data_IF_267590272684
#
_entry.id   IF_267590272684
#
_cell.length_a   1.000
_cell.length_b   1.000
_cell.length_c   1.000
_cell.angle_alpha   90.00
_cell.angle_beta   90.00
_cell.angle_gamma   90.00
#
_symmetry.space_group_name_H-M   'P 1'
#
loop_
_entity.id
_entity.type
_entity.pdbx_description
1 polymer ?
#
# COMPACT_ATOMS: atom_id res chain seq x y z
N UNK A 1 0.27 -13.58 18.67
CA UNK A 1 -0.65 -12.59 19.66
C UNK A 1 -1.87 -12.66 18.71
N UNK A 2 -2.85 -12.49 19.30
CA UNK A 2 -4.39 -12.80 18.35
C UNK A 2 -4.33 -11.43 17.79
N UNK A 3 -4.85 -11.67 16.05
CA UNK A 3 -4.75 -10.90 15.71
C UNK A 3 -6.04 -9.15 15.66
N UNK A 4 -5.37 -8.04 16.40
CA UNK A 4 -6.94 -6.90 16.27
C UNK A 4 -6.82 -6.39 15.38
N UNK A 5 -8.10 -6.75 14.59
CA UNK A 5 -9.04 -6.17 13.53
C UNK A 5 -9.49 -4.85 13.77
N UNK A 6 -9.80 -4.22 14.74
CA UNK A 6 -10.38 -2.82 14.63
C UNK A 6 -8.92 -1.88 14.61
N UNK A 7 -7.96 -2.57 15.30
CA UNK A 7 -6.88 -1.63 15.53
C UNK A 7 -6.23 -1.52 14.19
N UNK A 8 -6.32 -2.75 14.03
CA UNK A 8 -5.62 -3.11 12.17
C UNK A 8 -6.75 -1.90 11.03
N UNK A 9 -8.21 -1.92 11.45
CA UNK A 9 -8.66 -1.16 10.94
C UNK A 9 -8.80 0.19 11.06
N UNK A 10 -8.39 0.82 11.83
CA UNK A 10 -7.77 2.06 12.17
C UNK A 10 -6.72 2.88 12.22
N UNK A 11 -5.89 1.74 11.98
CA UNK A 11 -4.61 2.27 11.40
C UNK A 11 -4.20 2.48 10.01
N UNK A 12 -5.10 1.35 9.39
CA UNK A 12 -5.23 1.71 7.94
C UNK A 12 -6.12 2.85 7.44
N UNK A 13 -7.32 2.85 8.15
CA UNK A 13 -8.19 4.24 7.99
C UNK A 13 -6.87 5.65 8.09
N UNK A 14 -6.76 5.86 9.07
CA UNK A 14 -5.35 7.01 9.16
C UNK A 14 -4.40 7.09 8.70
N UNK A 15 -3.78 5.65 8.32
CA UNK A 15 -3.29 5.84 6.96
C UNK A 15 -3.66 6.64 5.54
N UNK A 16 -4.87 5.54 5.15
CA UNK A 16 -5.49 6.27 3.68
C UNK A 16 -6.34 7.87 4.06
N UNK A 17 -6.33 8.43 4.83
CA UNK A 17 -6.82 10.10 5.45
C UNK A 17 -5.32 10.31 5.49
N UNK A 18 -4.10 9.75 5.91
CA UNK A 18 -2.94 10.67 5.40
C UNK A 18 -3.09 11.03 4.19
N UNK A 19 -2.58 10.09 3.79
CA UNK A 19 -3.10 9.82 2.23
C UNK A 19 -4.06 10.87 1.29
N UNK A 20 -4.63 11.12 1.55
CA UNK A 20 -5.63 12.21 1.24
C UNK A 20 -5.28 13.42 1.48
N UNK A 21 -5.20 13.65 2.63
CA UNK A 21 -4.27 14.87 3.12
C UNK A 21 -3.37 15.37 2.37
N UNK A 22 -2.05 14.52 2.24
CA UNK A 22 -1.03 14.62 1.70
C UNK A 22 -0.98 14.71 0.06
N UNK A 23 -2.02 13.77 -0.92
CA UNK A 23 -1.94 13.56 -2.31
C UNK A 23 -3.14 13.21 -2.83
N UNK A 24 -3.88 12.25 -2.52
CA UNK A 24 -5.14 11.97 -2.88
C UNK A 24 -6.04 12.80 -3.24
N UNK A 25 -6.63 12.87 -4.80
CA UNK A 25 -7.94 14.04 -4.57
C UNK A 25 -9.30 13.47 -4.47
N UNK A 26 -9.49 12.53 -4.00
CA UNK A 26 -10.25 11.35 -3.68
C UNK A 26 -9.98 11.30 -1.85
N UNK A 27 -11.57 11.22 -1.37
CA UNK A 27 -11.70 11.10 0.32
C UNK A 27 -11.56 9.35 0.54
N UNK A 28 -11.83 9.15 1.75
CA UNK A 28 -11.82 7.70 2.18
C UNK A 28 -12.84 7.19 3.07
N UNK A 29 -13.99 5.99 2.51
CA UNK A 29 -15.08 5.72 2.69
C UNK A 29 -14.58 4.79 3.47
N UNK A 30 -15.34 4.86 4.43
CA UNK A 30 -15.18 4.20 5.97
C UNK A 30 -16.48 2.70 5.89
N UNK A 31 -16.21 1.70 6.15
CA UNK A 31 -17.75 0.44 6.23
C UNK A 31 -18.84 0.73 7.09
N UNK A 32 -19.78 0.73 6.27
CA UNK A 32 -21.11 0.28 7.30
C UNK A 32 -21.11 -0.58 8.27
N UNK A 33 -21.94 -0.64 8.94
CA UNK A 33 -21.99 -0.70 10.71
C UNK A 33 -21.97 -2.75 10.68
N UNK A 34 -22.36 -2.75 9.09
CA UNK A 34 -22.27 -4.23 9.30
C UNK A 34 -21.40 -5.03 8.15
N UNK A 35 -20.31 -4.07 7.83
CA UNK A 35 -19.19 -4.18 6.72
C UNK A 35 -19.59 -4.46 5.18
N UNK A 36 -18.81 -3.93 4.16
CA UNK A 36 -19.28 -3.40 2.80
C UNK A 36 -20.25 -5.25 2.22
N UNK A 37 -21.40 -4.69 2.44
CA UNK A 37 -22.11 -6.10 1.15
C UNK A 37 -21.92 -6.89 0.42
N UNK A 38 -21.20 -6.06 -0.39
CA UNK A 38 -20.54 -6.72 -1.61
C UNK A 38 -19.55 -7.71 -1.40
N UNK A 39 -18.95 -7.29 -0.24
CA UNK A 39 -17.58 -8.26 0.32
C UNK A 39 -18.19 -9.45 0.65
N UNK A 40 -18.50 -10.76 0.30
CA UNK A 40 -18.62 -12.12 1.25
C UNK A 40 -18.07 -13.12 0.71
N UNK A 41 -18.01 -14.48 1.26
CA UNK A 41 -17.77 -15.73 0.68
C UNK A 41 -17.95 -15.81 -0.65
N UNK A 42 -19.17 -15.61 -1.05
CA UNK A 42 -19.95 -15.78 -2.48
C UNK A 42 -19.10 -15.04 -3.62
N UNK A 43 -18.63 -13.27 -3.08
CA UNK A 43 -18.04 -13.06 -4.28
C UNK A 43 -16.55 -13.35 -3.91
N UNK A 44 -15.62 -14.08 -3.11
CA UNK A 44 -14.83 -13.89 -3.05
C UNK A 44 -14.33 -15.99 -3.20
N UNK A 45 -15.27 -16.20 -3.51
CA UNK A 45 -15.21 -17.58 -3.52
C UNK A 45 -14.11 -18.60 -3.71
N UNK A 46 -13.39 -18.06 -5.25
CA UNK A 46 -12.55 -18.45 -6.06
C UNK A 46 -10.61 -18.26 -4.91
N UNK A 47 -11.02 -16.99 -4.21
CA UNK A 47 -9.77 -17.51 -3.38
C UNK A 47 -10.25 -17.99 -2.17
N UNK A 48 -10.96 -18.88 -1.81
CA UNK A 48 -11.34 -19.74 -0.61
C UNK A 48 -10.86 -18.86 0.98
N UNK A 49 -10.95 -17.49 0.62
CA UNK A 49 -10.47 -16.66 2.27
C UNK A 49 -11.43 -17.61 3.06
N UNK A 50 -10.82 -17.64 4.52
CA UNK A 50 -11.54 -17.92 5.85
C UNK A 50 -12.54 -16.57 6.10
N UNK A 51 -13.23 -16.66 7.42
CA UNK A 51 -14.04 -15.78 7.90
C UNK A 51 -13.46 -15.01 8.20
N UNK A 52 -12.72 -14.94 9.28
CA UNK A 52 -11.90 -13.48 9.37
C UNK A 52 -11.07 -12.81 8.48
N UNK A 53 -10.12 -13.30 7.35
CA UNK A 53 -9.78 -12.69 6.12
C UNK A 53 -11.13 -11.92 5.62
N UNK A 54 -12.68 -12.42 5.40
CA UNK A 54 -13.69 -12.01 4.53
C UNK A 54 -14.20 -11.35 5.72
N UNK A 55 -14.07 -11.39 6.81
CA UNK A 55 -14.76 -9.93 7.81
C UNK A 55 -13.85 -8.78 7.87
N UNK A 56 -12.25 -8.99 8.06
CA UNK A 56 -11.53 -7.85 7.75
C UNK A 56 -11.78 -7.27 6.84
N UNK A 57 -11.53 -7.89 5.56
CA UNK A 57 -11.76 -7.01 4.42
C UNK A 57 -12.77 -6.08 4.11
N UNK A 58 -14.69 -6.56 4.73
CA UNK A 58 -15.72 -6.21 4.40
C UNK A 58 -15.57 -4.81 5.61
N UNK A 59 -14.51 -4.73 6.58
CA UNK A 59 -14.62 -3.58 7.91
C UNK A 59 -13.22 -2.69 6.98
N UNK A 60 -12.54 -2.59 6.12
CA UNK A 60 -11.68 -1.64 5.69
C UNK A 60 -12.14 -0.64 4.65
N UNK A 61 -11.66 0.60 5.30
CA UNK A 61 -11.52 1.96 4.52
C UNK A 61 -11.30 1.42 2.82
N UNK A 62 -12.03 2.14 2.28
CA UNK A 62 -11.27 2.48 0.36
C UNK A 62 -11.31 3.68 0.21
N UNK A 63 -10.64 4.11 -0.94
CA UNK A 63 -10.83 5.33 -1.56
C UNK A 63 -11.70 5.60 -2.08
N UNK A 64 -12.76 6.93 -2.32
CA UNK A 64 -14.21 7.03 -2.67
C UNK A 64 -14.10 7.29 -4.11
N UNK A 65 -13.92 6.23 -4.71
CA UNK A 65 -13.42 6.41 -6.72
C UNK A 65 -15.07 6.03 -6.99
N UNK A 66 -15.44 6.48 -8.09
CA UNK A 66 -16.31 6.94 -9.38
C UNK A 66 -16.40 5.62 -9.84
N UNK A 67 -17.04 5.02 -10.64
CA UNK A 67 -17.10 3.55 -10.86
C UNK A 67 -16.45 3.88 -12.58
N UNK A 68 -16.19 4.74 -12.84
CA UNK A 68 -15.08 5.01 -14.11
C UNK A 68 -13.70 5.10 -13.60
N UNK A 69 -13.20 5.27 -12.63
CA UNK A 69 -11.93 5.38 -12.07
C UNK A 69 -11.61 4.00 -11.68
N UNK A 70 -12.89 2.75 -11.79
CA UNK A 70 -12.45 1.60 -10.67
C UNK A 70 -11.16 0.20 -11.21
N UNK A 71 -10.11 0.91 -12.70
CA UNK A 71 -9.46 0.22 -13.07
C UNK A 71 -8.07 0.88 -12.74
N UNK A 72 -7.78 1.72 -11.73
CA UNK A 72 -6.27 2.42 -11.65
C UNK A 72 -6.76 3.08 -9.88
N UNK A 73 -6.67 2.45 -8.92
CA UNK A 73 -6.82 2.78 -7.64
C UNK A 73 -5.44 3.92 -7.22
N UNK A 74 -6.21 4.41 -6.29
CA UNK A 74 -4.71 5.43 -5.66
C UNK A 74 -3.46 4.93 -5.34
N UNK A 75 -2.20 5.30 -5.34
CA UNK A 75 -1.04 4.92 -4.78
C UNK A 75 -1.00 4.96 -3.03
N UNK A 76 -0.69 3.88 -2.54
CA UNK A 76 -0.09 4.13 -1.26
C UNK A 76 1.45 4.35 -0.75
N UNK A 77 2.05 3.67 -1.87
CA UNK A 77 3.54 3.22 -1.91
C UNK A 77 3.94 3.23 -3.18
N UNK A 78 5.05 3.97 -3.48
CA UNK A 78 5.56 4.14 -5.20
C UNK A 78 5.18 3.01 -5.71
N UNK A 79 4.78 2.95 -6.88
CA UNK A 79 4.41 2.29 -7.82
C UNK A 79 3.26 1.20 -7.27
N UNK A 80 2.49 1.50 -5.96
CA UNK A 80 1.28 0.53 -4.96
C UNK A 80 0.41 1.04 -5.02
N UNK A 81 -0.33 0.40 -5.44
CA UNK A 81 -2.30 0.59 -5.80
C UNK A 81 -2.84 0.03 -5.02
N UNK A 82 -3.93 0.71 -4.09
CA UNK A 82 -4.93 -0.13 -2.99
C UNK A 82 -5.80 -1.15 -4.09
N UNK A 83 -5.82 -2.08 -3.30
CA UNK A 83 -7.08 -3.08 -3.84
C UNK A 83 -8.39 -3.21 -3.28
N UNK A 84 -9.18 -2.23 -4.21
CA UNK A 84 -10.75 -1.92 -3.92
C UNK A 84 -11.31 -3.41 -3.96
N UNK A 85 -11.54 -4.05 -2.72
CA UNK A 85 -12.36 -5.35 -2.76
C UNK A 85 -13.78 -5.14 -2.83
N UNK A 86 -14.58 -3.70 -2.88
CA UNK A 86 -15.51 -3.91 -3.75
C UNK A 86 -16.52 -3.64 -4.92
N UNK A 87 -14.81 -3.03 -5.86
CA UNK A 87 -15.11 -3.35 -7.01
C UNK A 87 -15.76 -4.21 -7.69
N UNK A 88 -16.88 -4.05 -8.66
CA UNK A 88 -17.20 -5.41 -9.88
C UNK A 88 -15.66 -5.39 -10.47
N UNK A 89 -15.06 -4.97 -10.83
CA UNK A 89 -13.48 -4.87 -12.06
C UNK A 89 -12.88 -5.80 -10.93
N UNK A 90 -12.40 -6.07 -9.58
CA UNK A 90 -11.78 -6.99 -8.84
C UNK A 90 -12.89 -8.00 -8.67
N UNK A 91 -14.17 -8.25 -8.45
CA UNK A 91 -15.05 -9.41 -8.49
C UNK A 91 -14.49 -9.88 -9.77
N UNK A 92 -14.79 -9.25 -11.29
CA UNK A 92 -15.11 -10.01 -12.29
C UNK A 92 -13.41 -10.72 -12.57
N UNK A 93 -11.98 -10.28 -11.63
CA UNK A 93 -11.03 -10.79 -11.82
C UNK A 93 -10.92 -12.31 -11.30
N UNK A 94 -11.93 -11.98 -9.96
CA UNK A 94 -12.28 -13.41 -9.28
C UNK A 94 -12.76 -14.42 -10.25
N UNK A 95 -13.75 -14.05 -10.21
CA UNK A 95 -14.62 -14.42 -10.89
C UNK A 95 -13.99 -15.36 -12.22
N UNK A 96 -13.70 -14.97 -12.83
CA UNK A 96 -13.21 -14.99 -14.12
C UNK A 96 -11.60 -15.69 -13.91
N UNK A 97 -11.19 -15.83 -13.04
CA UNK A 97 -10.02 -16.69 -12.64
C UNK A 97 -8.61 -15.64 -13.20
N UNK A 98 -8.96 -14.28 -13.58
CA UNK A 98 -7.84 -14.00 -14.48
C UNK A 98 -7.16 -13.03 -13.18
N UNK A 99 -6.83 -13.60 -11.96
CA UNK A 99 -5.87 -12.84 -11.14
C UNK A 99 -4.83 -12.54 -11.05
N UNK A 100 -3.53 -12.09 -12.37
CA UNK A 100 -2.25 -12.43 -12.59
C UNK A 100 -1.93 -11.21 -11.91
N UNK A 101 -2.21 -10.33 -11.44
CA UNK A 101 -1.56 -9.03 -10.56
C UNK A 101 -2.49 -8.16 -9.57
N UNK A 102 -3.92 -8.34 -9.66
CA UNK A 102 -4.80 -6.59 -8.89
C UNK A 102 -5.69 -7.25 -7.50
N UNK A 103 -6.30 -8.62 -7.81
CA UNK A 103 -6.83 -8.40 -5.86
C UNK A 103 -5.76 -9.10 -4.98
N UNK A 104 -4.51 -10.30 -5.17
CA UNK A 104 -3.41 -10.86 -4.16
C UNK A 104 -2.38 -11.22 -5.29
N UNK A 105 -1.55 -10.69 -4.82
CA UNK A 105 0.20 -11.21 -5.52
C UNK A 105 -0.05 -12.61 -5.52
N UNK A 106 0.68 -13.58 -5.68
CA UNK A 106 0.67 -14.73 -5.52
C UNK A 106 -0.30 -15.72 -5.96
N UNK A 107 -1.23 -15.58 -6.56
CA UNK A 107 -2.53 -16.17 -6.96
C UNK A 107 -1.53 -17.35 -7.78
N UNK A 108 -0.31 -17.30 -8.77
CA UNK A 108 0.09 -17.98 -9.54
C UNK A 108 1.30 -18.51 -9.51
N UNK A 109 1.96 -18.54 -7.81
CA UNK A 109 3.13 -19.18 -7.48
C UNK A 109 2.47 -20.23 -6.61
N UNK A 110 3.17 -21.60 -6.30
CA UNK A 110 3.21 -22.29 -5.63
C UNK A 110 4.14 -22.35 -3.92
N UNK A 111 3.26 -22.14 -3.08
CA UNK A 111 2.10 -22.04 -2.88
C UNK A 111 1.24 -20.64 -3.01
N UNK A 112 0.39 -20.53 -3.19
CA UNK A 112 -0.61 -19.50 -3.41
C UNK A 112 -0.76 -18.81 -1.85
N UNK A 113 -1.41 -17.25 -1.52
CA UNK A 113 -1.55 -16.84 -0.42
C UNK A 113 -2.13 -18.31 0.59
N UNK A 114 -2.17 -17.74 1.96
CA UNK A 114 -3.11 -18.76 2.38
C UNK A 114 -4.34 -18.26 2.92
N UNK A 115 -5.40 -18.80 3.28
CA UNK A 115 -6.83 -18.57 3.17
C UNK A 115 -7.18 -17.43 4.48
N UNK A 116 -6.23 -17.10 5.29
CA UNK A 116 -6.05 -16.21 6.38
C UNK A 116 -5.31 -14.59 6.02
N UNK A 117 -4.87 -14.57 4.87
CA UNK A 117 -4.28 -13.15 4.15
C UNK A 117 -5.57 -12.75 3.58
N UNK A 118 -4.86 -11.48 3.87
CA UNK A 118 -5.62 -10.53 3.26
C UNK A 118 -4.62 -9.27 2.65
N UNK A 119 -5.09 -9.24 0.78
CA UNK A 119 -4.04 -8.24 0.37
C UNK A 119 -4.51 -6.98 0.72
N UNK A 120 -3.94 -5.98 0.93
CA UNK A 120 -4.45 -4.20 0.79
C UNK A 120 -4.10 -3.71 -0.27
N UNK A 121 -3.03 -4.33 -0.97
CA UNK A 121 -2.15 -3.19 -1.74
C UNK A 121 -1.24 -4.39 -2.39
N UNK A 122 -1.36 -3.97 -3.54
CA UNK A 122 -0.43 -4.51 -5.05
C UNK A 122 0.41 -3.25 -5.81
N UNK A 123 1.08 -4.33 -6.69
CA UNK A 123 2.36 -3.65 -7.56
C UNK A 123 1.20 -3.21 -8.87
N UNK A 124 1.73 -1.86 -9.64
CA UNK A 124 1.23 -1.63 -10.88
C UNK A 124 2.63 -2.33 -11.61
N UNK A 125 2.86 -3.01 -11.72
CA UNK A 125 4.41 -3.87 -12.69
C UNK A 125 4.81 -4.31 -11.93
N UNK A 126 6.46 -4.48 -12.44
CA UNK A 126 7.47 -4.98 -11.51
C UNK A 126 7.83 -4.12 -10.39
N UNK A 127 7.76 -2.29 -10.28
CA UNK A 127 8.51 -1.83 -8.98
C UNK A 127 7.67 -1.58 -8.33
N UNK A 128 6.49 -1.82 -8.10
CA UNK A 128 5.79 -1.19 -6.50
C UNK A 128 5.73 -2.48 -5.64
N UNK A 129 4.82 -2.87 -4.99
CA UNK A 129 4.92 -3.20 -3.69
C UNK A 129 3.66 -4.28 -3.35
N UNK A 130 3.95 -5.20 -2.66
CA UNK A 130 2.84 -6.05 -2.85
C UNK A 130 2.67 -6.41 -0.84
N UNK A 131 1.20 -5.65 -0.19
CA UNK A 131 1.00 -5.55 1.29
C UNK A 131 -0.01 -6.38 1.65
N UNK A 132 0.31 -7.71 1.97
CA UNK A 132 -0.09 -8.77 2.90
C UNK A 132 -0.57 -8.89 3.88
N UNK A 133 -1.84 -8.39 4.72
CA UNK A 133 -1.88 -8.59 6.57
C UNK A 133 -2.47 -10.21 6.55
N UNK A 134 -1.91 -10.90 7.50
CA UNK A 134 -2.60 -12.57 7.54
C UNK A 134 -3.22 -12.04 9.32
N UNK A 135 -4.48 -12.69 9.00
CA UNK A 135 -5.46 -12.44 10.13
C UNK A 135 -5.37 -13.63 11.49
N UNK A 136 -4.65 -14.40 11.16
CA UNK A 136 -4.29 -15.46 11.81
C UNK A 136 -2.75 -15.56 12.71
N UNK A 137 -1.65 -14.77 12.32
CA UNK A 137 -0.26 -14.46 12.98
C UNK A 137 -0.34 -12.76 13.00
N UNK A 138 -1.19 -11.93 12.39
CA UNK A 138 -1.63 -10.80 12.81
C UNK A 138 -0.39 -9.92 12.49
N UNK A 139 0.61 -10.16 11.41
CA UNK A 139 1.03 -9.18 10.79
C UNK A 139 1.39 -8.72 9.65
N UNK A 140 1.88 -7.64 9.14
CA UNK A 140 1.74 -7.60 7.74
C UNK A 140 3.29 -7.92 7.00
N UNK A 141 3.11 -8.12 6.08
CA UNK A 141 3.69 -8.99 4.83
C UNK A 141 4.04 -7.93 3.89
N UNK A 142 5.17 -7.02 3.86
CA UNK A 142 5.80 -6.18 2.62
C UNK A 142 6.78 -6.83 1.65
N UNK A 143 6.84 -7.11 0.22
CA UNK A 143 7.58 -7.86 -0.35
C UNK A 143 7.67 -6.71 -1.70
N UNK A 144 8.68 -6.74 -2.52
CA UNK A 144 8.77 -6.80 -3.56
C UNK A 144 8.14 -7.61 -5.17
N UNK A 145 7.71 -7.67 -5.81
CA UNK A 145 7.71 -8.53 -6.86
C UNK A 145 8.94 -9.46 -7.27
N UNK A 146 10.09 -8.98 -7.12
CA UNK A 146 11.38 -9.56 -7.38
C UNK A 146 12.33 -9.80 -6.39
N UNK A 147 11.50 -10.31 -5.32
CA UNK A 147 12.38 -10.41 -3.74
C UNK A 147 13.91 -9.15 -3.18
N UNK A 148 13.53 -8.03 -3.72
CA UNK A 148 14.04 -6.78 -2.67
C UNK A 148 13.20 -6.32 -2.17
N UNK A 149 14.67 -5.24 -1.61
CA UNK A 149 13.62 -4.70 -0.23
C UNK A 149 14.22 -2.98 -0.32
N UNK A 150 13.49 -2.20 -0.35
CA UNK A 150 14.05 -1.27 -0.50
C UNK A 150 14.53 -0.52 1.21
N UNK A 151 13.54 -1.08 2.01
CA UNK A 151 13.67 -1.17 3.65
C UNK A 151 15.07 -2.15 4.05
N UNK A 152 15.68 -2.03 4.99
CA UNK A 152 16.67 -2.90 5.82
C UNK A 152 15.71 -3.93 6.49
N UNK A 153 16.08 -4.82 6.58
CA UNK A 153 15.71 -6.39 7.34
C UNK A 153 15.14 -5.98 8.62
N UNK A 154 13.74 -5.65 9.03
CA UNK A 154 13.20 -5.54 10.22
C UNK A 154 13.91 -6.79 11.10
N UNK A 155 13.98 -6.74 12.51
CA UNK A 155 14.33 -7.74 13.49
C UNK A 155 13.36 -8.58 13.54
N UNK A 156 11.50 -8.30 13.45
CA UNK A 156 11.10 -9.34 13.18
C UNK A 156 10.34 -10.15 11.90
N UNK A 157 11.95 -10.36 11.02
CA UNK A 157 12.02 -11.08 9.93
C UNK A 157 12.70 -12.48 10.57
N UNK A 158 13.11 -12.75 12.08
CA UNK A 158 13.43 -14.00 12.89
C UNK A 158 12.77 -14.40 12.87
N UNK A 159 11.30 -14.29 12.91
CA UNK A 159 9.48 -14.64 13.25
C UNK A 159 9.58 -16.19 11.86
N UNK A 160 10.08 -15.80 10.29
CA UNK A 160 9.80 -16.23 9.60
C UNK A 160 10.26 -17.77 9.18
N UNK A 161 11.30 -17.79 10.88
CA UNK A 161 12.16 -19.79 10.23
C UNK A 161 11.26 -20.51 10.65
N UNK A 162 9.71 -20.13 11.45
CA UNK A 162 8.90 -20.92 11.64
C UNK A 162 7.91 -21.52 10.48
N UNK A 163 8.36 -20.87 9.21
CA UNK A 163 7.38 -21.49 8.00
C UNK A 163 8.73 -22.04 6.93
N UNK A 164 10.52 -22.17 7.73
CA UNK A 164 10.78 -23.01 6.61
C UNK A 164 10.44 -24.33 6.25
N UNK A 165 10.09 -25.03 7.20
CA UNK A 165 9.36 -26.29 6.92
C UNK A 165 8.01 -26.31 6.76
N UNK A 166 6.97 -25.57 6.40
CA UNK A 166 6.10 -25.44 5.80
C UNK A 166 5.81 -25.10 4.65
N UNK A 167 5.29 -26.42 3.71
CA UNK A 167 5.05 -25.65 2.51
C UNK A 167 3.52 -25.11 2.24
N UNK A 168 2.84 -24.72 2.63
CA UNK A 168 1.47 -24.09 2.62
C UNK A 168 1.89 -22.77 3.31
N UNK A 169 3.20 -22.56 3.37
CA UNK A 169 3.44 -20.81 4.00
C UNK A 169 4.79 -20.39 3.07
N UNK A 170 5.49 -21.06 2.18
CA UNK A 170 6.16 -20.47 1.44
C UNK A 170 6.27 -19.43 0.60
N UNK A 171 5.20 -18.92 0.26
CA UNK A 171 4.93 -18.08 -0.02
C UNK A 171 5.33 -16.79 0.36
N UNK A 172 5.71 -17.08 1.79
CA UNK A 172 6.64 -16.09 3.09
C UNK A 172 8.13 -16.25 2.68
N UNK A 173 8.40 -17.26 2.25
CA UNK A 173 10.34 -17.63 2.07
C UNK A 173 10.93 -16.69 1.59
N UNK A 174 11.87 -16.57 2.55
CA UNK A 174 13.23 -15.04 2.98
C UNK A 174 13.82 -15.26 1.36
N UNK A 175 13.80 -16.21 0.19
CA UNK A 175 14.29 -15.80 -0.63
C UNK A 175 13.55 -14.97 -1.43
N UNK A 176 12.40 -15.45 -1.63
CA UNK A 176 11.04 -14.21 -1.89
C UNK A 176 11.16 -12.86 -1.50
N UNK A 177 11.97 -12.33 -0.85
CA UNK A 177 12.47 -11.16 -0.45
C UNK A 177 10.69 -10.54 0.37
N UNK A 178 10.55 -11.55 1.55
CA UNK A 178 9.42 -10.62 2.71
C UNK A 178 10.01 -9.53 3.98
N UNK A 179 9.67 -8.50 4.24
CA UNK A 179 9.54 -8.05 5.36
C UNK A 179 8.38 -8.12 6.31
N UNK A 180 8.69 -8.62 7.90
CA UNK A 180 7.35 -8.58 8.37
C UNK A 180 7.24 -7.61 9.26
N UNK A 181 6.63 -6.87 9.15
CA UNK A 181 6.09 -5.67 10.86
C UNK A 181 4.68 -5.95 11.53
N UNK A 182 5.33 -5.04 12.34
CA UNK A 182 3.51 -5.16 13.26
C UNK A 182 2.80 -4.04 12.75
N UNK A 183 1.45 -3.90 12.29
CA UNK A 183 0.66 -3.16 11.59
C UNK A 183 1.10 -1.68 12.32
N UNK A 184 1.42 -1.79 13.56
CA UNK A 184 1.54 -0.09 13.76
C UNK A 184 3.24 0.26 13.20
N UNK A 185 3.67 -0.23 13.30
CA UNK A 185 4.92 -0.18 13.02
C UNK A 185 5.21 0.20 11.20
N UNK A 186 4.17 -0.80 10.75
CA UNK A 186 4.48 -0.26 9.07
C UNK A 186 3.93 0.59 8.43
N UNK A 187 2.78 1.09 9.18
CA UNK A 187 2.12 2.46 9.01
C UNK A 187 2.60 3.84 9.23
N UNK A 188 3.20 3.61 10.62
CA UNK A 188 4.33 4.62 10.85
C UNK A 188 5.27 4.85 10.13
N UNK A 189 6.18 3.81 9.49
CA UNK A 189 7.35 3.56 8.88
C UNK A 189 7.14 4.45 7.58
N UNK A 190 5.85 3.95 6.82
CA UNK A 190 5.06 4.70 5.75
C UNK A 190 5.19 6.26 5.74
N UNK A 191 4.19 6.46 6.92
CA UNK A 191 4.21 7.96 7.22
C UNK A 191 5.31 8.64 7.01
N UNK A 192 6.76 8.41 7.95
CA UNK A 192 8.09 8.83 8.12
C UNK A 192 8.48 9.08 6.65
N UNK A 193 8.61 7.70 5.97
CA UNK A 193 9.15 8.12 4.39
C UNK A 193 8.55 9.10 3.74
N UNK A 194 7.44 9.68 3.56
CA UNK A 194 6.39 11.06 2.96
C UNK A 194 6.96 12.11 4.27
N UNK A 195 7.13 12.31 5.77
CA UNK A 195 7.76 13.11 6.34
C UNK A 195 9.13 13.22 6.18
N UNK A 196 10.29 12.42 5.81
CA UNK A 196 11.57 12.63 5.40
C UNK A 196 11.49 12.81 3.57
N UNK A 197 10.60 13.08 3.30
CA UNK A 197 10.88 13.47 1.73
C UNK A 197 11.10 12.32 0.85
N UNK A 198 11.49 11.12 1.67
CA UNK A 198 11.47 10.10 0.73
C UNK A 198 10.89 9.69 -0.19
N UNK A 199 9.36 9.60 0.10
CA UNK A 199 8.20 9.61 -0.50
C UNK A 199 7.80 11.09 -0.89
N UNK A 200 7.40 11.27 -2.48
CA UNK A 200 6.46 12.93 -2.46
C UNK A 200 5.61 12.25 -3.05
N UNK A 201 4.01 12.18 -2.83
CA UNK A 201 3.06 12.52 -3.61
C UNK A 201 3.27 13.65 -4.61
N UNK A 202 2.86 13.42 -5.85
CA UNK A 202 2.73 14.30 -6.69
C UNK A 202 1.32 14.73 -7.31
N UNK A 203 0.67 13.31 -7.42
CA UNK A 203 -0.87 12.91 -7.22
C UNK A 203 -1.11 11.65 -6.81
N UNK A 204 -2.18 11.36 -7.23
CA UNK A 204 -3.15 10.11 -6.51
C UNK A 204 -2.43 8.70 -6.93
N UNK A 205 -1.88 8.93 -8.25
CA UNK A 205 -1.14 7.84 -9.47
C UNK A 205 0.42 8.04 -9.13
N UNK A 206 0.89 9.25 -8.92
CA UNK A 206 1.92 9.27 -9.31
C UNK A 206 3.14 9.77 -7.80
N UNK A 207 3.87 8.70 -7.22
CA UNK A 207 4.90 9.33 -6.42
C UNK A 207 6.18 9.25 -6.32
N UNK A 208 7.15 10.09 -6.59
CA UNK A 208 8.16 9.59 -6.72
C UNK A 208 9.39 9.24 -5.18
N UNK A 209 9.87 8.62 -5.58
CA UNK A 209 10.79 7.54 -4.11
C UNK A 209 11.88 7.60 -4.06
N UNK A 210 12.83 8.27 -3.13
CA UNK A 210 14.11 7.94 -3.40
C UNK A 210 14.69 6.46 -2.65
N UNK A 211 14.99 5.63 -2.95
CA UNK A 211 15.22 4.13 -2.32
C UNK A 211 16.31 4.14 -1.36
N UNK A 212 16.09 3.91 -0.14
CA UNK A 212 17.12 3.81 0.83
C UNK A 212 18.85 3.55 0.62
N UNK A 213 18.77 2.76 -0.62
CA UNK A 213 20.17 3.09 -0.85
C UNK A 213 20.90 4.03 -1.75
N UNK A 214 20.26 4.76 -1.98
CA UNK A 214 20.44 6.36 -2.44
C UNK A 214 20.57 7.35 -1.47
N UNK A 215 21.95 7.44 -1.08
CA UNK A 215 22.71 8.88 -0.27
C UNK A 215 21.67 10.09 -0.99
N UNK A 216 21.62 10.61 -0.31
CA UNK A 216 20.83 12.24 -0.09
C UNK A 216 21.95 13.30 -1.21
N UNK A 217 23.23 12.75 -1.12
CA UNK A 217 24.58 13.89 -1.53
C UNK A 217 24.83 12.94 -2.91
N UNK A 218 24.08 12.36 -3.23
CA UNK A 218 24.24 11.24 -4.80
C UNK A 218 23.26 11.76 -5.65
N UNK A 219 22.03 12.50 -4.78
CA UNK A 219 21.37 13.30 -5.61
C UNK A 219 21.97 14.77 -6.68
N UNK A 220 22.94 14.73 -7.63
CA UNK A 220 23.06 15.78 -8.18
C UNK A 220 21.96 17.23 -8.49
N UNK A 221 22.56 17.40 -8.67
CA UNK A 221 21.07 19.02 -8.79
C UNK A 221 20.47 19.09 -10.18
N UNK A 222 20.04 17.59 -10.98
CA UNK A 222 19.39 17.67 -11.55
C UNK A 222 18.38 16.43 -11.99
N UNK A 223 19.01 16.39 -10.08
CA UNK A 223 17.99 15.28 -9.97
C UNK A 223 16.11 15.80 -10.01
N UNK A 224 15.41 15.24 -10.62
CA UNK A 224 13.74 15.94 -10.69
C UNK A 224 13.02 15.71 -8.83
N UNK A 225 13.79 14.57 -7.91
CA UNK A 225 13.20 14.34 -7.13
C UNK A 225 14.06 14.94 -5.96
N UNK A 226 14.68 16.26 -6.55
CA UNK A 226 15.35 17.06 -5.28
C UNK A 226 14.84 18.06 -5.21
N UNK A 227 14.16 18.57 -6.60
CA UNK A 227 13.14 19.75 -6.87
C UNK A 227 11.81 19.80 -6.58
N UNK A 228 11.34 18.48 -6.45
CA UNK A 228 10.07 18.64 -5.52
C UNK A 228 10.39 18.03 -4.20
N UNK A 229 11.46 17.89 -3.46
CA UNK A 229 11.71 18.47 -2.21
C UNK A 229 11.93 19.77 -1.97
N UNK A 230 12.36 20.68 -2.70
CA UNK A 230 12.28 21.54 -2.38
C UNK A 230 10.87 22.63 -2.69
N UNK A 231 10.29 21.72 -3.62
CA UNK A 231 8.49 22.79 -3.78
C UNK A 231 7.94 21.97 -2.77
N UNK A 232 8.36 20.63 -1.84
CA UNK A 232 7.32 20.25 -1.16
C UNK A 232 7.91 21.32 0.83
N UNK A 233 9.38 21.62 0.65
CA UNK A 233 9.39 22.44 1.49
C UNK A 233 9.05 24.12 1.22
N UNK A 234 9.08 24.47 0.05
CA UNK A 234 8.75 26.32 0.13
C UNK A 234 6.79 25.98 0.02
N UNK A 235 6.36 24.90 -0.24
CA UNK A 235 5.04 24.51 0.54
C UNK A 235 4.60 24.67 2.05
N UNK A 236 5.97 24.59 2.98
CA UNK A 236 5.25 24.25 4.30
C UNK A 236 5.44 23.15 4.73
N UNK A 237 5.78 21.88 3.86
CA UNK A 237 5.87 20.49 4.13
C UNK A 237 6.98 20.12 5.38
N UNK A 238 6.78 19.53 6.56
CA UNK A 238 5.75 18.77 6.73
C UNK A 238 4.03 19.13 7.60
N UNK A 239 4.32 20.22 8.18
CA UNK A 239 3.57 20.77 8.44
C UNK A 239 3.80 20.61 9.84
N UNK A 240 2.26 19.74 10.07
CA UNK A 240 1.92 19.08 11.81
C UNK A 240 2.84 17.71 11.51
N UNK A 241 3.32 17.22 10.09
CA UNK A 241 3.63 15.51 10.48
C UNK A 241 2.71 14.56 9.93
N UNK A 242 1.39 15.05 10.12
CA UNK A 242 0.14 14.41 9.56
C UNK A 242 -0.55 14.36 8.55
N UNK A 243 -0.32 15.59 7.44
CA UNK A 243 -0.82 15.77 6.50
C UNK A 243 -1.57 17.13 6.27
N UNK A 244 -1.12 17.90 7.89
CA UNK A 244 -1.88 19.27 7.97
C UNK A 244 -0.83 20.56 7.55
N UNK A 245 -1.47 21.71 7.80
CA UNK A 245 -0.45 22.42 8.30
C UNK A 245 0.16 23.15 6.74
N UNK A 246 0.51 22.26 5.71
CA UNK A 246 1.08 22.66 4.63
C UNK A 246 -0.03 23.18 3.14
N UNK A 247 0.80 23.89 2.28
CA UNK A 247 0.19 24.70 1.83
C UNK A 247 0.18 23.43 0.15
N UNK A 248 -0.85 22.68 -0.19
CA UNK A 248 -1.21 21.82 -1.00
C UNK A 248 -1.42 22.45 -2.14
N UNK A 249 -1.92 23.82 -2.33
CA UNK A 249 -2.03 24.10 -3.46
C UNK A 249 -1.13 24.94 -3.76
N UNK A 250 0.00 25.50 -3.05
CA UNK A 250 1.02 26.27 -3.56
C UNK A 250 1.66 25.02 -4.13
N UNK A 251 1.94 23.83 -3.34
CA UNK A 251 2.72 22.55 -4.73
C UNK A 251 2.23 22.30 -5.91
N UNK A 252 1.03 22.13 -6.01
CA UNK A 252 0.30 22.01 -7.26
C UNK A 252 1.12 22.93 -8.40
N UNK A 253 0.89 24.31 -7.58
CA UNK A 253 1.25 25.58 -8.94
C UNK A 253 2.75 25.64 -8.93
N UNK A 254 3.53 24.91 -8.23
CA UNK A 254 4.97 25.02 -8.73
C UNK A 254 5.37 23.75 -9.25
N UNK A 255 4.14 22.58 -9.25
CA UNK A 255 4.84 21.27 -10.08
C UNK A 255 4.35 21.60 -11.75
N UNK A 256 3.54 22.92 -11.78
CA UNK A 256 2.76 23.27 -13.25
C UNK A 256 3.56 24.22 -13.96
N UNK A 257 4.32 25.21 -12.65
CA UNK A 257 5.09 26.05 -13.30
C UNK A 257 6.12 25.97 -14.10
N UNK A 258 6.87 24.90 -13.24
CA UNK A 258 8.08 23.97 -14.18
C UNK A 258 8.02 23.41 -14.89
N UNK A 259 6.48 22.32 -15.49
CA UNK A 259 6.00 22.41 -16.69
C UNK A 259 6.26 23.19 -17.45
N UNK A 260 6.11 24.04 -17.73
CA UNK A 260 6.18 25.53 -18.46
C UNK A 260 7.49 26.36 -18.63
N UNK A 261 8.42 26.08 -17.96
CA UNK A 261 9.70 26.64 -18.05
C UNK A 261 10.59 25.45 -18.74
N UNK A 262 10.25 24.24 -18.88
CA UNK A 262 11.33 23.27 -19.75
C UNK A 262 11.23 23.04 -21.10
N UNK A 263 10.42 23.91 -21.79
CA UNK A 263 10.02 23.84 -23.26
C UNK A 263 11.10 24.96 -23.99
#
# INVERSE_FOLDING_TARGET
>A
MAFDQSEFVRLLTDYYEFCSRTFWDVTVQHAPAGGWPSINHGTLARLQKNDQAVELLRQLPYPDLDASQAFFTPLIMDHTQVVDWRSEYTHALIRNNTLEAKPEPYTNRDPPLTPSCACIATSVGRDGYFVVVDTEDGYVYWSDPNGEHDEPEPELNATLTRFTDDPANRWRDRLSGVNVYQPADFFALCKQRFRELRWIGEDQYNISALRMNCEWDELAEEDEHAELVAMMRQAGWPGDGEGRGWDRTKFRALLQGDSESGK
#
